data_IF_786141608808
#
_entry.id   IF_786141608808
#
_cell.length_a   1.000
_cell.length_b   1.000
_cell.length_c   1.000
_cell.angle_alpha   90.00
_cell.angle_beta   90.00
_cell.angle_gamma   90.00
#
_symmetry.space_group_name_H-M   'P 1'
#
loop_
_entity.id
_entity.type
_entity.pdbx_description
1 polymer ?
#
# COMPACT_ATOMS: atom_id res chain seq x y z
N UNK A 1 0.73 -54.46 36.42
CA UNK A 1 1.73 -53.73 35.72
C UNK A 1 1.50 -53.32 34.11
N UNK A 2 0.08 -54.00 33.74
CA UNK A 2 -0.31 -53.92 32.41
C UNK A 2 -1.46 -52.91 32.39
N UNK A 3 -2.31 -52.34 33.85
CA UNK A 3 -3.29 -51.58 33.98
C UNK A 3 -2.25 -50.12 34.21
N UNK A 4 -1.40 -49.78 35.02
CA UNK A 4 -0.20 -48.82 35.23
C UNK A 4 -0.27 -48.12 33.48
N UNK A 5 0.31 -49.19 32.74
CA UNK A 5 0.71 -48.79 31.26
C UNK A 5 -0.24 -48.34 30.61
N UNK A 6 -1.75 -48.48 30.86
CA UNK A 6 -2.65 -47.89 30.29
C UNK A 6 -3.41 -47.31 30.42
N UNK A 7 -2.95 -46.51 32.04
CA UNK A 7 -2.91 -45.11 32.54
C UNK A 7 -2.34 -44.16 32.00
N UNK A 8 -1.42 -44.49 32.14
CA UNK A 8 -0.05 -43.91 31.42
C UNK A 8 0.29 -43.49 30.14
N UNK A 9 -0.62 -44.35 29.14
CA UNK A 9 -0.78 -44.16 27.54
C UNK A 9 -2.17 -43.12 27.70
N UNK A 10 -3.38 -43.46 28.27
CA UNK A 10 -4.26 -42.48 28.24
C UNK A 10 -3.91 -41.08 28.75
N UNK A 11 -3.33 -40.80 30.10
CA UNK A 11 -2.73 -39.67 30.10
C UNK A 11 -1.83 -38.65 29.34
N UNK A 12 -0.78 -39.62 28.43
CA UNK A 12 -0.20 -38.99 27.48
C UNK A 12 -0.73 -39.00 26.63
N UNK A 13 -1.86 -39.06 26.03
CA UNK A 13 -2.68 -38.81 24.73
C UNK A 13 -3.45 -37.43 25.35
N UNK A 14 -4.29 -37.89 26.23
CA UNK A 14 -4.93 -36.23 27.27
C UNK A 14 -3.46 -35.05 26.87
N UNK A 15 -2.21 -35.28 27.65
CA UNK A 15 -1.33 -34.57 27.41
C UNK A 15 -0.96 -33.71 26.08
N UNK A 16 -1.02 -34.76 24.97
CA UNK A 16 -1.15 -34.80 23.83
C UNK A 16 -1.94 -33.74 22.93
N UNK A 17 -3.15 -33.95 23.28
CA UNK A 17 -4.22 -33.16 22.67
C UNK A 17 -4.01 -31.78 23.05
N UNK A 18 -3.66 -31.80 24.03
CA UNK A 18 -3.50 -30.10 25.05
C UNK A 18 -2.88 -29.23 24.42
N UNK A 19 -1.46 -30.24 24.55
CA UNK A 19 -0.13 -29.40 24.06
C UNK A 19 -0.34 -28.92 22.87
N UNK A 20 -0.87 -29.43 22.10
CA UNK A 20 -1.58 -29.87 20.64
C UNK A 20 -2.29 -28.20 20.30
N UNK A 21 -3.59 -28.11 21.28
CA UNK A 21 -4.15 -26.79 21.57
C UNK A 21 -3.91 -25.65 22.01
N UNK A 22 -2.73 -25.66 22.77
CA UNK A 22 -1.86 -24.19 22.34
C UNK A 22 -1.85 -23.47 21.55
N UNK A 23 -2.30 -22.58 21.69
CA UNK A 23 -1.89 -21.61 20.64
C UNK A 23 -1.04 -19.86 21.12
N UNK A 24 0.23 -19.90 21.15
CA UNK A 24 0.66 -18.27 21.93
C UNK A 24 0.31 -17.43 21.19
N UNK A 25 -0.03 -16.57 22.25
CA UNK A 25 -0.57 -15.24 21.55
C UNK A 25 0.33 -14.03 20.58
N UNK A 26 0.22 -13.83 20.09
CA UNK A 26 0.21 -13.31 18.77
C UNK A 26 -0.21 -11.48 19.09
N UNK A 27 0.75 -10.55 18.63
CA UNK A 27 0.09 -9.34 18.90
C UNK A 27 -0.61 -9.07 17.64
N UNK A 28 -1.68 -7.87 17.82
CA UNK A 28 -2.32 -7.52 16.53
C UNK A 28 -1.41 -6.42 15.88
N UNK A 29 -0.13 -6.16 16.35
CA UNK A 29 0.81 -5.07 15.34
C UNK A 29 1.65 -6.16 14.53
N UNK A 30 2.08 -5.52 13.64
CA UNK A 30 2.68 -5.29 12.50
C UNK A 30 4.53 -5.27 13.29
N UNK A 31 5.50 -6.36 12.73
CA UNK A 31 6.80 -5.89 12.92
C UNK A 31 6.97 -4.90 12.81
N UNK A 32 6.63 -3.88 11.80
CA UNK A 32 7.29 -2.58 11.20
C UNK A 32 6.35 -1.88 11.85
N UNK A 33 5.51 -1.63 12.48
CA UNK A 33 4.62 -0.48 13.64
C UNK A 33 5.74 -0.83 15.16
N UNK A 34 6.24 -2.04 15.16
CA UNK A 34 6.44 -2.37 16.55
C UNK A 34 7.75 -1.48 16.12
N UNK A 35 9.06 -1.83 15.54
CA UNK A 35 9.93 -1.22 15.00
C UNK A 35 10.00 0.60 15.32
N UNK A 36 9.25 0.90 14.52
CA UNK A 36 8.87 2.68 14.77
C UNK A 36 8.53 2.76 15.93
N UNK A 37 7.36 2.33 16.97
CA UNK A 37 7.59 2.71 18.07
C UNK A 37 8.49 2.70 19.06
N UNK A 38 9.07 1.49 18.46
CA UNK A 38 10.28 1.41 19.10
C UNK A 38 11.45 2.69 19.37
N UNK A 39 11.47 3.28 17.50
CA UNK A 39 12.38 4.14 17.48
C UNK A 39 11.82 5.74 18.36
N UNK A 40 10.11 5.81 18.35
CA UNK A 40 9.65 6.86 19.03
C UNK A 40 10.15 6.94 20.68
N UNK A 41 10.51 5.53 20.79
CA UNK A 41 10.95 5.62 22.73
C UNK A 41 9.71 4.73 23.56
N UNK A 42 9.44 4.27 22.55
CA UNK A 42 8.08 3.24 23.32
C UNK A 42 8.95 2.30 24.12
N UNK A 43 8.98 2.23 25.01
CA UNK A 43 9.66 0.84 26.07
C UNK A 43 8.54 -0.10 26.16
N UNK A 44 7.49 0.05 25.73
CA UNK A 44 6.45 -1.35 25.88
C UNK A 44 6.70 -2.27 24.60
N UNK A 45 7.20 -1.09 23.20
CA UNK A 45 6.87 -1.97 22.02
C UNK A 45 7.99 -2.67 21.87
N UNK A 46 9.44 -2.25 22.88
CA UNK A 46 10.58 -2.97 22.38
C UNK A 46 10.32 -4.62 22.99
N UNK A 47 9.78 -4.67 24.31
CA UNK A 47 9.09 -6.27 24.84
C UNK A 47 8.17 -6.76 23.71
N UNK A 48 7.24 -6.34 23.53
CA UNK A 48 6.82 -6.95 22.52
C UNK A 48 6.98 -7.41 21.40
N UNK A 49 8.07 -6.59 20.52
CA UNK A 49 8.93 -6.92 19.56
C UNK A 49 10.02 -8.41 19.69
N UNK A 50 10.73 -7.74 21.36
CA UNK A 50 11.18 -9.72 21.68
C UNK A 50 10.41 -10.47 21.11
N UNK A 51 9.22 -10.17 22.02
CA UNK A 51 7.92 -11.60 22.04
C UNK A 51 7.97 -11.89 20.83
N UNK A 52 7.17 -11.14 19.57
CA UNK A 52 7.32 -11.55 18.68
C UNK A 52 7.95 -12.20 18.02
N UNK A 53 9.62 -12.23 17.79
CA UNK A 53 10.56 -12.45 17.21
C UNK A 53 11.13 -13.94 18.20
N UNK A 54 10.39 -14.20 19.36
CA UNK A 54 10.58 -15.26 20.06
C UNK A 54 9.28 -16.18 19.84
N UNK A 55 8.39 -15.94 19.35
CA UNK A 55 7.08 -16.64 19.11
C UNK A 55 7.72 -17.64 18.22
N UNK A 56 8.05 -17.43 17.20
CA UNK A 56 8.07 -18.58 16.09
C UNK A 56 8.97 -19.38 16.81
N UNK A 57 10.35 -19.06 17.38
CA UNK A 57 10.68 -20.53 18.50
C UNK A 57 10.32 -21.00 19.12
N UNK A 58 8.73 -20.42 20.03
CA UNK A 58 8.07 -20.75 20.86
C UNK A 58 7.44 -21.81 20.26
N UNK A 59 6.81 -21.77 19.26
CA UNK A 59 5.81 -22.37 18.16
C UNK A 59 6.47 -23.95 17.80
N UNK A 60 7.65 -23.16 17.24
CA UNK A 60 8.83 -24.40 16.97
C UNK A 60 9.11 -25.50 17.99
N UNK A 61 9.42 -24.99 19.24
CA UNK A 61 9.23 -26.06 20.38
C UNK A 61 8.18 -26.74 21.26
N UNK A 62 7.40 -25.92 20.73
CA UNK A 62 5.58 -26.76 21.04
C UNK A 62 5.66 -27.98 20.13
N UNK A 63 5.86 -27.62 18.58
CA UNK A 63 5.51 -28.95 17.81
C UNK A 63 6.94 -29.69 18.08
N UNK A 64 8.36 -29.40 18.71
CA UNK A 64 8.69 -30.55 19.02
C UNK A 64 8.09 -31.63 19.99
N UNK A 65 7.80 -30.81 21.23
CA UNK A 65 7.49 -31.21 22.12
C UNK A 65 6.08 -32.43 21.94
N UNK A 66 5.04 -31.84 20.96
CA UNK A 66 3.90 -32.43 20.22
C UNK A 66 4.48 -33.70 19.79
N UNK A 67 5.13 -33.80 19.20
CA UNK A 67 6.36 -34.57 18.03
C UNK A 67 6.71 -36.51 19.09
N UNK A 68 7.70 -35.15 20.06
CA UNK A 68 8.37 -36.76 21.19
C UNK A 68 6.94 -36.90 21.71
N UNK A 69 5.86 -36.35 22.11
CA UNK A 69 4.77 -36.57 22.91
C UNK A 69 3.88 -37.58 22.01
N UNK A 70 3.80 -37.87 21.04
CA UNK A 70 3.09 -38.47 20.02
C UNK A 70 4.13 -40.28 20.00
N UNK A 71 5.01 -39.56 19.69
CA UNK A 71 6.29 -41.28 19.32
C UNK A 71 6.03 -41.94 21.06
N UNK A 72 6.19 -40.95 21.86
CA UNK A 72 6.18 -41.41 23.51
C UNK A 72 4.52 -42.27 23.69
N UNK A 73 3.28 -41.25 23.13
CA UNK A 73 1.91 -42.36 22.85
C UNK A 73 1.79 -43.53 22.40
N UNK A 74 2.53 -43.56 21.07
CA UNK A 74 2.77 -44.94 19.79
C UNK A 74 3.27 -46.04 20.92
N UNK A 75 4.73 -45.60 21.29
CA UNK A 75 5.41 -46.67 22.33
C UNK A 75 4.62 -47.51 23.26
N UNK A 76 3.68 -46.51 24.19
CA UNK A 76 2.64 -46.67 25.41
C UNK A 76 1.50 -47.44 24.63
N UNK A 77 1.37 -47.14 23.50
CA UNK A 77 -0.32 -47.85 23.06
C UNK A 77 0.30 -49.11 22.55
N UNK A 78 2.15 -49.50 21.68
CA UNK A 78 2.47 -50.83 21.92
C UNK A 78 2.84 -51.43 23.12
N UNK A 79 3.04 -51.29 23.75
CA UNK A 79 3.70 -51.22 25.31
C UNK A 79 2.14 -52.54 25.86
N UNK A 80 1.01 -51.12 25.86
CA UNK A 80 -0.63 -51.85 26.24
C UNK A 80 -1.15 -52.95 25.39
N UNK A 81 -1.46 -52.56 24.71
CA UNK A 81 -2.10 -53.42 23.75
C UNK A 81 -1.56 -54.66 22.80
N UNK A 82 -0.16 -54.44 22.83
CA UNK A 82 0.86 -55.79 21.78
C UNK A 82 0.99 -54.79 20.68
N UNK A 83 1.68 -55.60 19.82
CA UNK A 83 2.25 -55.07 18.31
C UNK A 83 1.44 -54.51 17.57
N UNK A 84 0.37 -55.43 17.05
CA UNK A 84 -0.90 -55.38 16.34
C UNK A 84 -1.66 -54.07 16.22
N UNK A 85 -1.93 -54.17 17.66
CA UNK A 85 -3.24 -53.16 18.39
C UNK A 85 -2.40 -52.31 18.79
N UNK A 86 -1.78 -52.19 19.14
CA UNK A 86 -1.08 -50.90 19.65
C UNK A 86 -0.44 -49.69 18.67
N UNK A 87 -0.31 -50.59 17.20
CA UNK A 87 0.12 -50.02 16.09
C UNK A 87 -0.62 -49.28 15.15
N UNK A 88 -2.24 -49.97 15.52
CA UNK A 88 -3.37 -48.92 14.95
C UNK A 88 -3.72 -48.21 15.53
N UNK A 89 -3.54 -48.35 16.65
CA UNK A 89 -3.94 -47.49 17.99
C UNK A 89 -3.30 -45.94 17.70
N UNK A 90 -1.86 -46.41 17.19
CA UNK A 90 -1.17 -45.08 17.46
C UNK A 90 -1.17 -44.46 16.34
N UNK A 91 -1.74 -45.11 14.91
CA UNK A 91 -2.17 -44.28 14.09
C UNK A 91 -3.22 -43.65 13.98
N UNK A 92 -4.46 -44.20 14.64
CA UNK A 92 -5.58 -43.55 14.51
C UNK A 92 -5.32 -42.26 15.43
N UNK A 93 -4.40 -41.89 17.08
CA UNK A 93 -3.88 -41.11 17.37
C UNK A 93 -3.07 -40.15 16.56
N UNK A 94 -2.65 -40.22 15.89
CA UNK A 94 -1.40 -39.36 14.81
C UNK A 94 -2.26 -38.77 13.77
N UNK A 95 -3.66 -39.58 13.43
CA UNK A 95 -4.56 -39.02 12.09
C UNK A 95 -5.65 -37.63 13.18
N UNK A 96 -6.32 -38.32 13.96
CA UNK A 96 -7.03 -37.53 14.77
C UNK A 96 -6.83 -36.43 16.18
N UNK A 97 -5.38 -36.66 16.39
CA UNK A 97 -5.15 -35.56 17.56
C UNK A 97 -5.47 -33.75 17.19
N UNK A 98 -4.90 -33.70 16.22
CA UNK A 98 -4.81 -32.59 15.61
C UNK A 98 -6.42 -32.14 15.36
N UNK A 99 -7.59 -33.17 14.99
CA UNK A 99 -8.86 -32.72 14.80
C UNK A 99 -9.44 -32.18 16.40
N UNK A 100 -8.99 -33.38 17.27
CA UNK A 100 -9.43 -32.81 18.62
C UNK A 100 -8.72 -31.43 19.45
N UNK A 101 -7.60 -31.55 19.54
CA UNK A 101 -6.43 -30.07 19.49
C UNK A 101 -7.75 -28.97 19.31
N UNK A 102 -8.67 -28.93 18.35
CA UNK A 102 -9.29 -27.47 17.57
C UNK A 102 -10.47 -27.45 18.24
N UNK A 103 -10.90 -28.42 18.55
CA UNK A 103 -12.74 -28.15 19.80
C UNK A 103 -12.55 -27.00 20.74
N UNK A 104 -13.15 -26.29 20.34
CA UNK A 104 -13.48 -25.26 21.44
C UNK A 104 -13.14 -25.23 22.48
N UNK A 105 -13.29 -25.94 23.66
CA UNK A 105 -13.84 -26.35 24.90
C UNK A 105 -12.35 -27.22 25.19
N UNK A 106 -11.57 -27.48 24.48
CA UNK A 106 -10.26 -28.80 24.33
C UNK A 106 -9.28 -27.07 24.67
N UNK A 107 -9.14 -26.52 23.34
CA UNK A 107 -8.17 -25.13 22.82
C UNK A 107 -9.15 -24.15 23.68
N UNK A 108 -9.68 -23.90 24.23
CA UNK A 108 -10.39 -22.88 25.51
C UNK A 108 -9.47 -23.56 27.13
N UNK A 109 -9.21 -24.86 27.55
CA UNK A 109 -8.58 -25.10 28.07
C UNK A 109 -7.43 -25.46 28.25
N UNK A 110 -6.73 -24.84 27.23
CA UNK A 110 -5.03 -25.64 26.90
C UNK A 110 -4.86 -24.33 26.93
N UNK A 111 -6.05 -23.33 26.36
CA UNK A 111 -5.04 -21.86 26.54
C UNK A 111 -5.09 -21.03 27.57
N UNK A 112 -5.77 -21.41 28.31
CA UNK A 112 -6.51 -21.24 29.98
C UNK A 112 -5.38 -21.91 30.74
N UNK A 113 -4.52 -22.93 30.47
CA UNK A 113 -3.63 -23.70 31.29
C UNK A 113 -2.01 -23.42 31.05
N UNK A 114 -2.33 -22.27 29.54
CA UNK A 114 -1.00 -22.38 28.98
C UNK A 114 -0.74 -20.47 29.52
N UNK A 115 -1.44 -19.89 29.38
CA UNK A 115 -1.75 -18.80 29.93
C UNK A 115 -0.32 -17.89 31.03
N UNK A 116 -0.49 -18.26 32.24
CA UNK A 116 0.12 -18.11 33.11
C UNK A 116 1.93 -18.67 32.75
N UNK A 117 2.28 -19.57 32.46
CA UNK A 117 3.24 -19.88 31.89
C UNK A 117 4.25 -18.74 30.70
N UNK A 118 3.22 -18.97 29.48
CA UNK A 118 3.22 -17.85 28.45
C UNK A 118 5.07 -16.93 28.52
N UNK A 119 4.66 -16.13 29.42
CA UNK A 119 6.11 -15.27 29.64
C UNK A 119 7.37 -15.92 29.78
N UNK A 120 7.19 -17.37 30.93
CA UNK A 120 7.89 -18.05 31.38
C UNK A 120 8.42 -18.80 30.45
N UNK A 121 8.06 -19.32 29.35
CA UNK A 121 8.32 -20.45 28.44
C UNK A 121 9.08 -19.62 27.19
N UNK A 122 8.98 -18.21 26.94
CA UNK A 122 9.45 -17.11 25.99
C UNK A 122 10.92 -17.10 26.25
N UNK A 123 11.01 -16.61 27.58
CA UNK A 123 12.32 -16.20 28.64
C UNK A 123 12.89 -17.53 28.50
N UNK A 124 12.57 -18.61 28.57
CA UNK A 124 13.21 -20.13 28.60
C UNK A 124 14.05 -20.20 27.01
N UNK A 125 12.91 -20.16 26.32
CA UNK A 125 13.55 -20.65 24.93
C UNK A 125 14.50 -19.29 24.40
N UNK A 126 14.04 -18.05 25.19
CA UNK A 126 15.33 -17.09 24.64
C UNK A 126 16.73 -17.19 25.24
N UNK A 127 16.51 -17.64 26.38
CA UNK A 127 17.71 -18.15 27.07
C UNK A 127 18.65 -19.05 26.53
N UNK A 128 18.02 -19.93 25.88
CA UNK A 128 18.47 -21.36 25.02
C UNK A 128 18.86 -20.95 24.08
N UNK A 129 20.12 -20.47 23.18
CA UNK A 129 20.13 -20.08 22.06
C UNK A 129 20.16 -21.29 21.17
N UNK A 130 20.73 -22.59 21.62
CA UNK A 130 21.60 -23.89 20.97
C UNK A 130 20.11 -24.55 20.67
N UNK A 131 18.66 -24.93 21.54
CA UNK A 131 17.41 -25.28 21.31
C UNK A 131 16.53 -24.22 20.40
N UNK A 132 16.73 -22.88 19.77
CA UNK A 132 16.63 -22.07 19.17
C UNK A 132 17.57 -22.70 17.36
N UNK A 133 18.61 -23.29 17.25
CA UNK A 133 19.35 -23.40 16.18
C UNK A 133 19.02 -24.70 15.92
N UNK A 134 18.81 -25.65 16.68
CA UNK A 134 18.19 -27.25 16.45
C UNK A 134 16.44 -27.18 16.04
N UNK A 135 16.17 -26.40 16.49
CA UNK A 135 14.50 -26.58 16.30
C UNK A 135 14.29 -25.36 14.97
N UNK A 136 14.99 -24.68 14.83
CA UNK A 136 14.64 -23.98 13.03
C UNK A 136 15.15 -24.46 12.12
N UNK A 137 16.06 -25.69 12.48
CA UNK A 137 16.18 -26.71 11.27
C UNK A 137 15.00 -27.87 10.81
N UNK A 138 14.19 -27.62 11.50
CA UNK A 138 13.22 -29.01 11.90
C UNK A 138 12.11 -27.74 10.93
N UNK A 139 11.49 -27.20 11.45
CA UNK A 139 10.05 -26.10 11.33
C UNK A 139 10.42 -25.14 10.34
N UNK A 140 10.62 -25.45 8.89
CA UNK A 140 10.29 -23.83 8.34
C UNK A 140 8.64 -23.19 8.05
N UNK A 141 8.66 -22.82 8.68
CA UNK A 141 7.29 -21.56 8.58
C UNK A 141 7.21 -20.58 8.06
N UNK A 142 6.23 -21.00 6.92
CA UNK A 142 6.28 -19.97 6.03
C UNK A 142 5.71 -18.72 6.78
N UNK A 143 7.12 -17.64 6.92
CA UNK A 143 6.67 -16.10 7.23
C UNK A 143 5.23 -15.94 6.37
N UNK A 144 4.38 -16.34 7.58
CA UNK A 144 2.98 -15.13 6.98
C UNK A 144 3.15 -14.07 7.35
N UNK A 145 3.32 -13.34 6.40
CA UNK A 145 4.03 -11.33 5.93
C UNK A 145 2.23 -10.76 6.36
N UNK A 146 1.54 -10.99 7.17
CA UNK A 146 0.60 -10.40 7.27
C UNK A 146 0.66 -8.81 6.98
N UNK A 147 0.82 -8.66 6.03
CA UNK A 147 0.93 -6.78 5.72
C UNK A 147 -0.33 -5.37 6.48
N UNK A 148 -0.05 -5.14 7.88
CA UNK A 148 -1.02 -4.36 8.09
C UNK A 148 -1.09 -3.02 8.19
N UNK A 149 -0.31 -2.32 7.29
CA UNK A 149 -0.38 -0.89 7.09
C UNK A 149 -0.21 -0.91 5.89
N UNK A 150 -0.05 0.34 4.69
CA UNK A 150 0.30 1.04 3.84
C UNK A 150 1.69 1.43 3.87
N UNK A 151 2.17 1.59 4.60
CA UNK A 151 3.54 2.30 4.80
C UNK A 151 4.71 0.54 5.34
N UNK A 152 3.89 -0.23 5.72
CA UNK A 152 4.95 -1.59 5.77
C UNK A 152 4.92 -2.02 4.26
N UNK A 153 3.84 -2.11 3.60
CA UNK A 153 3.69 -2.53 2.13
C UNK A 153 5.04 -1.38 1.55
N UNK A 154 4.99 -0.37 1.32
CA UNK A 154 6.03 0.59 1.28
C UNK A 154 7.14 -0.06 1.55
N UNK A 155 7.60 0.23 2.67
CA UNK A 155 9.02 -0.45 3.17
C UNK A 155 8.91 -1.81 2.51
N UNK A 156 8.65 -2.94 2.36
CA UNK A 156 8.52 -4.50 1.72
C UNK A 156 8.85 -4.29 0.62
N UNK A 157 8.22 -3.19 -0.77
CA UNK A 157 8.51 -2.29 -1.84
C UNK A 157 10.04 -1.98 -1.76
N UNK A 158 10.37 -1.07 -1.13
CA UNK A 158 11.43 -0.46 -1.03
C UNK A 158 12.69 -1.85 -0.63
N UNK A 159 12.81 -2.49 -0.12
CA UNK A 159 13.14 -3.50 0.83
C UNK A 159 13.74 -4.87 -0.72
N UNK A 160 13.10 -5.03 -1.33
CA UNK A 160 12.64 -6.14 -2.61
C UNK A 160 14.10 -6.67 -3.11
N UNK A 161 15.01 -5.62 -2.92
CA UNK A 161 16.48 -5.79 -3.25
C UNK A 161 16.69 -5.97 -4.83
N UNK A 162 16.93 -7.11 -5.46
CA UNK A 162 16.66 -7.38 -6.97
C UNK A 162 15.34 -7.74 -7.56
N UNK A 163 14.79 -8.23 -6.57
CA UNK A 163 13.55 -8.93 -7.29
C UNK A 163 12.22 -7.79 -7.87
N UNK A 164 12.94 -6.23 -7.41
CA UNK A 164 11.70 -5.09 -8.40
C UNK A 164 13.26 -4.19 -9.00
N UNK A 165 12.97 -3.96 -10.38
CA UNK A 165 13.35 -2.61 -10.74
C UNK A 165 13.29 -1.16 -9.78
N UNK A 166 14.51 -0.06 -10.16
CA UNK A 166 13.90 1.07 -9.60
C UNK A 166 12.65 1.83 -9.89
N UNK A 167 12.54 1.80 -10.81
CA UNK A 167 10.93 2.14 -12.21
C UNK A 167 9.93 1.14 -11.25
N UNK A 168 9.63 -0.30 -10.99
CA UNK A 168 8.81 -1.10 -10.24
C UNK A 168 8.47 -0.56 -9.02
N UNK A 169 9.19 -0.25 -8.52
CA UNK A 169 8.98 0.62 -7.17
C UNK A 169 8.75 1.34 -6.94
N UNK A 170 9.06 2.63 -7.88
CA UNK A 170 8.69 3.66 -8.13
C UNK A 170 7.40 3.92 -8.22
N UNK A 171 6.88 2.88 -9.18
CA UNK A 171 5.24 2.73 -9.67
C UNK A 171 4.64 2.42 -8.76
N UNK A 172 4.69 1.13 -8.01
CA UNK A 172 4.32 0.66 -6.89
C UNK A 172 3.91 1.49 -5.96
N UNK A 173 5.10 2.09 -5.47
CA UNK A 173 4.61 3.24 -3.98
C UNK A 173 3.98 4.15 -4.78
N UNK A 174 3.89 4.53 -6.29
CA UNK A 174 3.03 5.90 -6.39
C UNK A 174 1.41 4.64 -6.40
N UNK A 175 1.52 4.13 -7.01
CA UNK A 175 0.32 3.51 -7.06
C UNK A 175 -0.78 3.37 -5.99
N UNK A 176 -0.05 3.55 -4.85
CA UNK A 176 -0.65 3.15 -3.25
C UNK A 176 -0.77 4.36 -2.49
N UNK A 177 0.23 5.51 -2.90
CA UNK A 177 -0.66 6.60 -2.69
C UNK A 177 -1.33 8.06 -4.03
N UNK A 178 -1.31 7.14 -4.89
CA UNK A 178 -2.78 7.43 -5.96
C UNK A 178 -3.58 8.17 -5.16
N UNK A 179 -4.69 6.90 -4.78
CA UNK A 179 -6.33 7.44 -4.25
C UNK A 179 -5.53 8.29 -3.43
N UNK A 180 -4.62 8.79 -2.48
CA UNK A 180 -4.57 9.76 -1.16
C UNK A 180 -4.10 11.14 -1.99
N UNK A 181 -4.05 11.06 -2.90
CA UNK A 181 -3.29 12.29 -3.90
C UNK A 181 -4.58 13.02 -4.23
N UNK A 182 -4.82 14.43 -4.03
CA UNK A 182 -5.76 15.09 -5.00
C UNK A 182 -5.44 16.10 -5.95
N UNK A 183 -6.12 16.44 -7.00
CA UNK A 183 -6.05 17.11 -7.94
C UNK A 183 -5.24 18.27 -8.03
N UNK A 184 -5.31 19.17 -6.69
CA UNK A 184 -4.76 20.38 -6.39
C UNK A 184 -3.13 20.14 -6.35
N UNK A 185 -3.00 19.16 -5.97
CA UNK A 185 -1.19 18.39 -5.92
C UNK A 185 -0.50 18.03 -7.11
N UNK A 186 -0.97 18.35 -8.14
CA UNK A 186 -0.56 17.98 -9.77
C UNK A 186 -1.06 19.10 -10.90
N UNK A 187 -2.29 19.64 -10.58
CA UNK A 187 -2.63 20.86 -11.34
C UNK A 187 -1.77 21.67 -12.02
N UNK A 188 -1.55 22.02 -13.09
CA UNK A 188 -1.30 23.51 -13.59
C UNK A 188 -1.77 24.64 -12.61
N UNK A 189 -1.17 25.18 -11.83
CA UNK A 189 -1.55 26.04 -11.04
C UNK A 189 -2.64 27.69 -12.44
N UNK A 190 -3.20 28.42 -11.56
CA UNK A 190 -4.10 29.19 -12.50
C UNK A 190 -2.94 30.49 -12.73
N UNK A 191 -2.38 30.50 -12.26
CA UNK A 191 -1.15 32.08 -12.55
C UNK A 191 -0.17 31.54 -13.64
N UNK A 192 0.10 30.02 -14.23
CA UNK A 192 0.55 29.60 -15.10
C UNK A 192 -0.22 28.77 -16.60
N UNK A 193 -1.61 29.33 -16.40
CA UNK A 193 -2.54 28.81 -17.67
C UNK A 193 -2.36 29.84 -18.64
N UNK A 194 -2.03 29.07 -19.80
CA UNK A 194 -1.73 30.08 -20.89
C UNK A 194 -3.26 30.02 -21.57
N UNK A 195 -3.77 30.83 -21.87
CA UNK A 195 -5.22 30.85 -22.18
C UNK A 195 -5.62 31.70 -23.50
N UNK A 196 -6.65 31.80 -24.00
CA UNK A 196 -6.55 32.41 -25.86
C UNK A 196 -8.08 33.15 -25.22
N UNK A 197 -8.49 34.22 -25.67
CA UNK A 197 -9.44 35.03 -25.56
C UNK A 197 -10.22 34.84 -26.73
N UNK A 198 -11.84 34.58 -26.38
CA UNK A 198 -12.63 34.20 -27.67
C UNK A 198 -12.48 34.99 -28.81
N UNK A 199 -12.09 36.35 -28.66
CA UNK A 199 -12.07 37.03 -29.58
C UNK A 199 -10.84 37.02 -30.49
N UNK A 200 -9.45 36.27 -30.19
CA UNK A 200 -8.63 35.83 -30.89
C UNK A 200 -8.66 35.56 -32.42
N UNK A 201 -8.14 35.81 -33.60
CA UNK A 201 -8.02 35.37 -34.51
C UNK A 201 -7.41 33.84 -34.14
N UNK A 202 -7.64 32.98 -35.01
CA UNK A 202 -6.91 31.68 -35.30
C UNK A 202 -6.26 32.08 -36.18
N UNK A 203 -4.83 32.05 -36.36
CA UNK A 203 -3.72 32.80 -37.46
C UNK A 203 -2.64 32.09 -37.20
N UNK A 204 -1.71 32.26 -38.23
CA UNK A 204 -0.22 32.20 -37.84
C UNK A 204 0.43 32.67 -37.13
N UNK A 205 0.18 33.80 -36.13
CA UNK A 205 0.69 34.24 -35.37
C UNK A 205 0.68 33.66 -33.78
N UNK A 206 -1.07 33.55 -33.76
CA UNK A 206 -1.25 32.77 -32.28
C UNK A 206 -0.85 31.10 -32.46
N UNK A 207 -0.95 30.45 -33.82
CA UNK A 207 -0.47 29.28 -33.87
C UNK A 207 1.29 29.41 -33.32
N UNK A 208 2.06 29.93 -33.60
CA UNK A 208 3.26 30.06 -33.14
C UNK A 208 3.80 31.04 -31.72
N UNK A 209 2.88 31.67 -31.23
CA UNK A 209 2.68 31.89 -30.03
C UNK A 209 2.57 30.30 -28.97
N UNK A 210 1.46 29.97 -30.02
CA UNK A 210 0.80 28.48 -28.65
C UNK A 210 1.45 27.47 -29.08
N UNK A 211 2.07 27.14 -29.96
CA UNK A 211 3.47 25.94 -30.54
C UNK A 211 4.64 26.15 -29.21
N UNK A 212 5.02 27.21 -29.18
CA UNK A 212 6.21 27.67 -27.89
C UNK A 212 5.65 27.75 -26.65
N UNK A 213 4.36 27.39 -26.31
CA UNK A 213 4.28 26.90 -24.69
C UNK A 213 4.24 25.57 -24.74
N UNK A 214 4.57 24.49 -25.95
CA UNK A 214 4.69 23.12 -25.77
C UNK A 214 3.44 22.51 -25.79
N UNK A 215 2.13 23.31 -25.65
CA UNK A 215 0.58 22.60 -25.12
C UNK A 215 -0.13 22.43 -26.12
N UNK A 216 -0.95 21.24 -25.40
CA UNK A 216 -1.71 21.25 -27.12
C UNK A 216 -3.08 21.91 -27.24
N UNK A 217 -3.56 21.38 -26.09
CA UNK A 217 -5.30 22.15 -25.52
C UNK A 217 -4.84 23.41 -24.74
N UNK A 218 -5.51 24.34 -25.16
CA UNK A 218 -5.79 25.82 -24.42
C UNK A 218 -7.55 26.18 -24.41
N UNK A 219 -7.52 26.79 -23.03
CA UNK A 219 -8.96 26.95 -22.64
C UNK A 219 -9.24 28.35 -23.20
N UNK A 220 -10.11 28.67 -24.09
CA UNK A 220 -10.54 29.66 -24.68
C UNK A 220 -11.71 30.52 -23.25
N UNK A 221 -11.37 31.61 -23.23
CA UNK A 221 -11.87 32.32 -21.94
C UNK A 221 -12.73 33.16 -22.50
N UNK A 222 -13.51 34.23 -21.88
CA UNK A 222 -14.59 35.79 -22.36
C UNK A 222 -14.38 36.24 -20.96
N UNK A 223 -13.42 36.88 -21.54
CA UNK A 223 -12.62 38.19 -20.16
C UNK A 223 -11.48 37.49 -19.55
N UNK A 224 -12.08 36.84 -18.63
CA UNK A 224 -10.99 36.14 -17.71
C UNK A 224 -10.72 34.72 -17.52
N UNK A 225 -9.86 34.47 -16.96
CA UNK A 225 -10.08 33.05 -16.80
C UNK A 225 -11.11 32.17 -15.64
N UNK A 226 -11.83 33.03 -14.97
CA UNK A 226 -13.06 31.92 -14.36
C UNK A 226 -14.08 32.00 -15.44
N UNK A 227 -14.15 32.35 -16.41
CA UNK A 227 -15.44 32.41 -17.70
C UNK A 227 -14.94 31.74 -18.97
N UNK A 228 -14.29 30.47 -18.58
CA UNK A 228 -14.20 29.14 -19.64
C UNK A 228 -15.09 28.87 -20.59
N UNK A 229 -15.21 29.10 -22.22
CA UNK A 229 -16.10 28.84 -22.60
C UNK A 229 -16.16 28.03 -23.47
N UNK A 230 -14.88 27.14 -24.13
CA UNK A 230 -14.81 26.24 -24.31
C UNK A 230 -12.98 25.86 -24.36
N UNK A 231 -11.96 24.58 -25.07
CA UNK A 231 -11.61 24.81 -25.49
C UNK A 231 -10.56 24.29 -26.58
N UNK A 232 -9.36 24.85 -27.05
CA UNK A 232 -8.77 24.63 -28.71
C UNK A 232 -8.06 24.15 -28.55
N UNK A 233 -7.88 23.26 -29.43
CA UNK A 233 -7.17 22.13 -29.74
C UNK A 233 -5.99 22.31 -31.08
N UNK A 234 -4.76 22.77 -30.79
CA UNK A 234 -3.84 22.70 -31.69
C UNK A 234 -3.68 21.95 -32.90
N UNK A 235 -4.45 20.87 -32.94
CA UNK A 235 -3.66 19.84 -34.33
C UNK A 235 -5.06 20.02 -35.08
N UNK A 236 -6.22 20.59 -34.44
CA UNK A 236 -7.10 21.12 -34.98
C UNK A 236 -7.31 22.48 -36.20
N UNK A 237 -6.49 23.21 -35.35
CA UNK A 237 -6.10 24.58 -35.86
C UNK A 237 -5.09 24.15 -37.23
N UNK A 238 -4.03 23.28 -37.22
CA UNK A 238 -3.18 22.91 -38.07
C UNK A 238 -4.03 22.17 -39.30
N UNK A 239 -4.89 21.51 -39.59
CA UNK A 239 -5.62 20.99 -40.26
C UNK A 239 -6.90 21.95 -41.39
N UNK A 240 -7.14 23.16 -40.61
CA UNK A 240 -7.87 24.32 -41.03
C UNK A 240 -6.79 24.86 -42.01
N UNK A 241 -6.39 24.41 -43.20
CA UNK A 241 -6.65 24.73 -44.66
C UNK A 241 -6.59 25.69 -44.86
N UNK A 242 -7.12 27.05 -44.81
CA UNK A 242 -8.03 28.15 -45.74
C UNK A 242 -8.85 29.27 -44.85
N UNK A 243 -8.64 29.17 -43.47
CA UNK A 243 -9.61 29.91 -42.82
C UNK A 243 -8.94 30.47 -41.53
N UNK A 244 -8.11 31.44 -42.62
CA UNK A 244 -7.09 32.68 -41.81
C UNK A 244 -8.27 33.71 -41.07
N UNK A 245 -9.35 33.59 -40.55
CA UNK A 245 -10.35 34.40 -40.53
C UNK A 245 -11.32 33.91 -39.31
N UNK A 246 -11.05 32.53 -38.88
CA UNK A 246 -12.25 32.12 -37.74
C UNK A 246 -11.40 32.64 -36.17
N UNK A 247 -12.16 32.76 -35.43
CA UNK A 247 -12.14 33.88 -34.26
C UNK A 247 -11.81 32.03 -33.22
N UNK A 248 -11.24 32.37 -31.77
CA UNK A 248 -11.07 31.18 -31.41
C UNK A 248 -12.59 30.79 -30.87
N UNK A 249 -13.25 31.69 -30.63
CA UNK A 249 -14.87 30.99 -30.26
C UNK A 249 -15.45 30.28 -30.88
N UNK A 250 -15.06 30.42 -32.62
CA UNK A 250 -15.28 29.94 -33.71
C UNK A 250 -14.75 28.03 -33.87
N UNK A 251 -13.76 28.20 -33.42
CA UNK A 251 -13.16 27.54 -33.56
C UNK A 251 -12.64 26.16 -32.24
N UNK A 252 -13.04 26.80 -31.38
CA UNK A 252 -12.95 25.61 -30.03
C UNK A 252 -14.63 24.88 -29.95
N UNK A 253 -14.17 23.94 -29.71
CA UNK A 253 -14.53 22.93 -28.62
C UNK A 253 -15.83 23.37 -27.72
N UNK A 254 -16.84 23.77 -27.60
CA UNK A 254 -17.53 24.33 -26.98
C UNK A 254 -18.04 23.47 -25.23
N UNK A 255 -17.57 22.19 -25.15
CA UNK A 255 -17.71 21.55 -24.32
C UNK A 255 -16.56 21.44 -23.53
N UNK A 256 -17.08 22.16 -21.96
CA UNK A 256 -15.80 22.15 -20.83
C UNK A 256 -16.12 21.33 -19.68
N UNK A 257 -15.38 20.59 -19.53
CA UNK A 257 -15.30 19.78 -18.44
C UNK A 257 -14.87 20.25 -16.76
N UNK A 258 -15.04 20.49 -15.58
CA UNK A 258 -15.14 20.97 -14.31
C UNK A 258 -14.89 20.20 -13.48
N UNK A 259 -13.59 20.02 -12.49
CA UNK A 259 -13.20 19.05 -11.64
C UNK A 259 -12.89 19.80 -10.52
N UNK A 260 -13.23 19.30 -9.31
CA UNK A 260 -12.74 20.07 -7.79
C UNK A 260 -11.57 19.75 -7.62
N UNK A 261 -11.05 20.93 -6.79
CA UNK A 261 -9.35 20.91 -6.55
C UNK A 261 -8.98 19.58 -5.46
N UNK A 262 -10.36 19.21 -4.65
CA UNK A 262 -10.09 18.48 -3.61
C UNK A 262 -10.04 17.11 -3.95
N UNK A 263 -10.57 16.75 -4.92
CA UNK A 263 -11.08 15.24 -5.32
C UNK A 263 -9.63 14.68 -5.63
N UNK A 264 -9.62 13.19 -5.38
CA UNK A 264 -8.69 12.50 -5.56
C UNK A 264 -8.31 11.94 -6.88
N UNK A 265 -6.85 11.54 -7.03
CA UNK A 265 -6.67 11.18 -8.69
C UNK A 265 -7.40 10.57 -9.40
N UNK A 266 -7.34 8.76 -8.54
CA UNK A 266 -8.56 7.83 -8.67
C UNK A 266 -9.83 8.49 -9.29
N UNK A 267 -10.45 9.26 -8.64
CA UNK A 267 -11.54 10.10 -9.33
C UNK A 267 -11.03 10.50 -10.44
N UNK A 268 -10.22 11.46 -10.51
CA UNK A 268 -10.24 12.47 -11.74
C UNK A 268 -9.76 11.52 -12.96
N UNK A 269 -9.15 10.57 -12.37
CA UNK A 269 -8.76 9.25 -13.88
C UNK A 269 -10.24 8.62 -14.59
N UNK A 270 -11.28 8.34 -13.39
CA UNK A 270 -12.08 7.78 -13.64
C UNK A 270 -12.77 8.54 -14.54
N UNK A 271 -13.35 9.71 -14.25
CA UNK A 271 -13.59 10.83 -14.86
C UNK A 271 -12.91 11.33 -16.04
N UNK A 272 -11.45 10.87 -16.58
CA UNK A 272 -11.31 11.35 -17.66
C UNK A 272 -11.37 9.88 -18.77
N UNK A 273 -11.52 9.09 -18.33
CA UNK A 273 -12.07 7.43 -18.96
C UNK A 273 -13.14 7.82 -19.14
N UNK A 274 -14.34 8.38 -18.18
CA UNK A 274 -15.97 8.06 -18.65
C UNK A 274 -16.11 9.46 -19.78
N UNK A 275 -15.29 10.81 -19.68
CA UNK A 275 -15.94 11.67 -20.44
C UNK A 275 -15.45 11.41 -22.05
N UNK A 276 -13.96 10.89 -21.79
CA UNK A 276 -13.04 10.82 -23.00
C UNK A 276 -12.19 12.00 -23.49
N UNK A 277 -12.72 13.17 -22.65
CA UNK A 277 -11.55 14.45 -23.07
C UNK A 277 -10.45 14.52 -22.01
N UNK A 278 -9.37 15.23 -22.37
CA UNK A 278 -8.34 15.10 -21.85
C UNK A 278 -8.10 16.56 -21.16
N UNK A 279 -8.24 17.27 -20.81
CA UNK A 279 -8.23 18.43 -20.04
C UNK A 279 -9.74 18.74 -19.10
N UNK A 280 -9.09 19.29 -17.99
CA UNK A 280 -10.55 19.46 -17.25
C UNK A 280 -9.61 21.03 -16.49
N UNK A 281 -10.80 22.21 -16.41
CA UNK A 281 -10.69 22.76 -15.57
C UNK A 281 -10.68 23.17 -14.30
N UNK A 282 -10.18 23.16 -13.48
CA UNK A 282 -9.92 23.08 -12.15
C UNK A 282 -10.48 23.90 -11.03
N UNK A 283 -11.65 23.93 -10.50
CA UNK A 283 -12.47 24.69 -9.35
C UNK A 283 -12.46 24.88 -8.02
N UNK A 284 -12.11 25.56 -7.35
CA UNK A 284 -11.98 25.76 -6.04
C UNK A 284 -13.29 25.99 -5.26
N UNK A 285 -13.85 25.87 -3.76
CA UNK A 285 -15.10 25.58 -3.52
C UNK A 285 -15.94 26.78 -3.55
N UNK A 286 -14.99 28.10 -3.82
CA UNK A 286 -16.10 29.01 -4.44
C UNK A 286 -16.46 28.96 -5.96
N UNK A 287 -16.20 28.23 -6.83
CA UNK A 287 -16.62 27.67 -8.42
C UNK A 287 -15.21 28.84 -9.05
N UNK A 288 -14.28 29.48 -8.39
CA UNK A 288 -13.37 30.22 -9.48
C UNK A 288 -12.19 29.24 -9.93
N UNK A 289 -11.79 29.20 -10.86
CA UNK A 289 -10.73 28.40 -11.30
C UNK A 289 -9.26 28.64 -11.02
N UNK A 290 -9.01 27.36 -10.18
CA UNK A 290 -7.74 27.24 -9.74
C UNK A 290 -6.80 26.93 -10.44
N UNK A 291 -6.85 25.93 -11.43
CA UNK A 291 -6.14 25.19 -12.46
C UNK A 291 -6.50 24.81 -13.23
N UNK A 292 -5.21 23.71 -13.99
CA UNK A 292 -6.15 22.86 -15.04
C UNK A 292 -5.32 21.65 -14.74
N UNK A 293 -5.94 20.26 -15.20
CA UNK A 293 -6.02 19.14 -14.91
C UNK A 293 -6.10 18.49 -16.19
N UNK A 294 -4.79 18.18 -17.08
CA UNK A 294 -4.51 16.88 -18.11
C UNK A 294 -4.91 15.61 -17.68
N UNK A 295 -4.84 14.81 -18.80
CA UNK A 295 -5.09 13.15 -18.46
C UNK A 295 -3.40 12.65 -18.30
N UNK A 296 -2.55 13.41 -19.08
CA UNK A 296 -1.21 13.18 -19.30
C UNK A 296 -0.87 13.52 -17.68
N UNK A 297 -0.82 14.88 -17.25
CA UNK A 297 -0.85 14.98 -15.79
C UNK A 297 -1.31 13.87 -15.04
N UNK A 298 -2.26 13.37 -14.85
CA UNK A 298 -2.34 12.28 -13.84
C UNK A 298 -1.78 10.74 -14.05
N UNK A 299 -1.61 10.37 -15.54
CA UNK A 299 -0.85 9.41 -15.24
C UNK A 299 0.09 9.94 -15.15
N UNK A 300 1.11 10.62 -15.39
CA UNK A 300 2.64 11.03 -15.04
C UNK A 300 2.52 10.75 -13.04
N UNK A 301 1.59 11.35 -12.51
CA UNK A 301 1.92 11.33 -11.49
C UNK A 301 1.41 9.50 -10.98
N UNK A 302 0.79 8.83 -11.33
CA UNK A 302 0.64 7.13 -11.33
C UNK A 302 2.10 6.53 -11.73
N UNK A 303 2.54 6.92 -12.80
CA UNK A 303 4.31 6.00 -13.02
C UNK A 303 5.10 7.06 -12.61
N UNK A 304 4.95 8.14 -11.81
CA UNK A 304 6.20 8.82 -11.47
C UNK A 304 7.67 8.99 -11.97
N UNK A 305 7.15 9.94 -13.29
CA UNK A 305 7.95 10.21 -14.45
C UNK A 305 7.25 10.70 -14.85
N UNK A 306 8.00 12.10 -15.52
CA UNK A 306 6.93 13.22 -17.02
C UNK A 306 7.07 12.28 -17.91
N UNK A 307 6.18 12.28 -18.80
CA UNK A 307 5.45 11.83 -20.34
C UNK A 307 6.23 13.34 -20.96
N UNK A 308 7.89 12.95 -21.05
CA UNK A 308 7.79 14.09 -22.37
C UNK A 308 7.80 13.86 -23.90
N UNK A 309 6.62 14.82 -24.58
CA UNK A 309 6.42 14.35 -25.80
C UNK A 309 7.53 15.65 -26.28
N UNK A 310 7.40 15.59 -27.60
CA UNK A 310 8.44 15.85 -29.01
C UNK A 310 8.92 17.75 -28.40
N UNK A 311 7.96 18.04 -28.12
CA UNK A 311 7.34 19.30 -28.24
C UNK A 311 7.48 20.05 -26.90
N UNK A 312 7.93 19.11 -25.85
CA UNK A 312 7.79 19.88 -24.57
C UNK A 312 9.23 20.82 -24.29
N UNK A 313 9.01 22.40 -24.04
CA UNK A 313 10.89 22.78 -23.99
C UNK A 313 10.79 23.56 -22.21
N UNK A 314 9.83 23.10 -21.46
CA UNK A 314 9.44 22.80 -19.92
C UNK A 314 9.26 21.54 -19.18
N UNK A 315 10.62 21.30 -18.24
CA UNK A 315 10.49 20.09 -17.66
C UNK A 315 9.28 20.27 -16.50
N UNK A 316 8.88 21.18 -16.36
CA UNK A 316 8.12 21.36 -14.77
C UNK A 316 7.28 23.03 -14.09
N UNK A 317 6.30 23.26 -15.55
CA UNK A 317 6.04 24.29 -14.82
C UNK A 317 4.62 24.86 -13.55
N UNK A 318 5.05 23.58 -12.51
CA UNK A 318 4.69 23.84 -11.41
C UNK A 318 5.91 24.79 -10.77
N UNK A 319 7.29 24.10 -10.92
CA UNK A 319 8.19 24.72 -10.26
C UNK A 319 8.61 26.21 -11.24
N UNK A 320 8.26 26.65 -12.51
CA UNK A 320 8.14 27.68 -13.44
C UNK A 320 6.94 28.72 -12.26
N UNK A 321 6.12 28.35 -12.34
CA UNK A 321 5.02 28.73 -11.65
C UNK A 321 5.12 29.17 -9.75
N UNK A 322 5.92 28.46 -9.32
CA UNK A 322 6.85 28.86 -7.83
C UNK A 322 7.57 30.10 -7.48
N UNK A 323 8.26 30.02 -9.08
CA UNK A 323 9.71 30.82 -9.32
C UNK A 323 8.91 32.28 -9.52
N UNK A 324 7.79 32.44 -10.49
CA UNK A 324 7.05 33.64 -10.70
C UNK A 324 6.44 34.28 -9.98
N UNK A 325 5.92 33.68 -8.77
CA UNK A 325 4.88 33.53 -7.66
C UNK A 325 5.90 34.16 -6.48
N UNK A 326 7.26 34.24 -6.73
CA UNK A 326 8.22 34.70 -5.80
C UNK A 326 8.53 35.99 -6.28
N UNK A 327 8.28 36.01 -7.40
CA UNK A 327 8.61 37.78 -8.27
C UNK A 327 7.34 38.59 -7.82
N UNK A 328 6.16 38.19 -8.62
CA UNK A 328 4.95 39.01 -8.10
C UNK A 328 4.34 39.67 -6.98
N UNK A 329 5.33 39.24 -5.64
CA UNK A 329 4.61 39.85 -4.09
C UNK A 329 5.50 40.12 -3.84
N UNK A 330 6.39 40.74 -4.55
CA UNK A 330 7.59 41.76 -3.81
C UNK A 330 7.31 42.96 -4.31
N UNK A 331 6.77 43.75 -3.45
CA UNK A 331 6.03 45.08 -2.65
C UNK A 331 7.58 45.31 -2.59
N UNK A 332 8.05 46.40 -3.14
CA UNK A 332 8.96 47.30 -2.56
C UNK A 332 9.18 48.00 -1.18
N UNK A 333 7.96 48.13 -0.52
CA UNK A 333 7.89 48.44 0.84
C UNK A 333 7.00 47.26 1.84
N UNK A 334 6.86 45.91 1.46
CA UNK A 334 6.23 45.17 1.81
C UNK A 334 7.08 44.50 3.10
N UNK A 335 6.69 44.68 4.45
CA UNK A 335 7.05 43.76 5.51
C UNK A 335 5.85 42.62 5.58
N UNK A 336 6.92 41.40 5.51
CA UNK A 336 5.82 40.08 5.68
C UNK A 336 6.15 39.90 6.81
N UNK A 337 4.67 39.43 7.45
CA UNK A 337 4.48 39.44 9.00
C UNK A 337 4.91 37.94 9.36
#
# INVERSE_FOLDING_TARGET
MQTFIIILFCLAVVFLVLVAGISPRRTHLSRFELERRREEGDTSAHGELERELAIADVVSFLRAIVALLLVMSVLLAVAAFGPFFGTIAGVVIALVYGRLSRIDWIHGLADRMYQPYDESLVKFVQGQQWIGRFIRSISSDAINLTVGSREELEHLISESGRLLTPDEKKLLANGLHFSSKTVESIMTPRGVIASVQKTDLVGPLLLDELHRTGYSRFPVIDGDIDHVIGVLHIRELLALKDKSSETAEQAMEKKVYYIHQDQTLDAALAAFLKTRHHLFVVVNGYRETAGLLSLEDVIEALLGRQIIDEFDLHDNLRAVAEREAKHNNRSPHGVDV
#
